data_IF_156751923241
#
_entry.id   IF_156751923241
#
_cell.length_a   1.000
_cell.length_b   1.000
_cell.length_c   1.000
_cell.angle_alpha   90.00
_cell.angle_beta   90.00
_cell.angle_gamma   90.00
#
_symmetry.space_group_name_H-M   'P 1'
#
loop_
_entity.id
_entity.type
_entity.pdbx_description
1 polymer ?
#
# COMPACT_ATOMS: atom_id res chain seq x y z
N UNK A 1 4.78 5.01 -10.72
CA UNK A 1 4.18 4.75 -9.30
C UNK A 1 5.51 4.40 -8.33
N UNK A 2 5.73 5.30 -6.95
CA UNK A 2 6.56 4.84 -5.84
C UNK A 2 6.01 4.95 -4.97
N UNK A 3 6.30 4.01 -3.35
CA UNK A 3 5.53 3.50 -2.56
C UNK A 3 6.06 3.87 -1.25
N UNK A 4 6.50 4.26 -0.61
CA UNK A 4 7.10 4.83 0.94
C UNK A 4 5.82 4.14 1.80
N UNK A 5 7.07 3.17 2.58
CA UNK A 5 6.50 2.12 3.88
C UNK A 5 7.13 2.86 5.52
N UNK A 6 6.28 3.28 5.94
CA UNK A 6 7.01 4.04 7.30
C UNK A 6 6.24 3.10 8.50
N UNK A 7 6.17 3.14 9.48
CA UNK A 7 5.91 2.22 10.42
C UNK A 7 4.48 1.93 10.94
N UNK A 8 4.12 3.55 10.39
CA UNK A 8 2.62 3.97 11.08
C UNK A 8 1.91 3.98 9.49
N UNK A 9 2.09 4.50 8.79
CA UNK A 9 1.29 4.89 7.44
C UNK A 9 2.19 4.59 5.87
N UNK A 10 1.55 3.90 4.97
CA UNK A 10 1.61 4.24 3.24
C UNK A 10 1.61 5.40 2.69
N UNK A 11 2.71 5.69 1.37
CA UNK A 11 2.78 6.62 1.26
C UNK A 11 3.08 6.23 -0.34
N UNK A 12 1.79 6.30 -1.48
CA UNK A 12 1.64 6.16 -2.26
C UNK A 12 2.14 7.81 -3.85
N UNK A 13 3.23 7.52 -4.18
CA UNK A 13 3.29 8.66 -5.05
C UNK A 13 3.56 8.72 -6.59
N UNK A 14 2.70 9.06 -7.28
CA UNK A 14 2.61 8.90 -8.51
C UNK A 14 1.07 9.47 -9.50
N UNK A 15 0.92 9.37 -10.70
CA UNK A 15 0.12 9.82 -11.39
C UNK A 15 -1.42 8.95 -10.53
N UNK A 16 -2.71 9.79 -10.77
CA UNK A 16 -3.42 9.54 -9.70
C UNK A 16 -4.57 8.60 -10.01
N UNK A 17 -4.66 7.89 -11.56
CA UNK A 17 -4.98 6.70 -11.75
C UNK A 17 -3.80 5.24 -11.70
N UNK A 18 -2.80 5.32 -11.54
CA UNK A 18 -1.88 4.35 -11.04
C UNK A 18 -2.09 4.13 -9.66
N UNK A 19 -2.34 5.45 -8.96
CA UNK A 19 -2.29 5.24 -7.23
C UNK A 19 -3.60 4.43 -6.93
N UNK A 20 -5.01 4.76 -7.85
CA UNK A 20 -6.60 4.16 -7.79
C UNK A 20 -6.39 2.60 -8.48
N UNK A 21 -5.61 2.60 -9.45
CA UNK A 21 -5.57 1.13 -9.74
C UNK A 21 -4.75 0.18 -8.83
N UNK A 22 -3.41 0.61 -8.24
CA UNK A 22 -3.19 -0.48 -7.22
C UNK A 22 -3.73 -0.19 -5.83
N UNK A 23 -4.59 1.03 -5.06
CA UNK A 23 -5.23 0.13 -4.02
C UNK A 23 -6.23 -0.64 -4.46
N UNK A 24 -7.14 -0.46 -6.02
CA UNK A 24 -7.73 -1.78 -5.74
C UNK A 24 -7.26 -3.08 -6.47
N UNK A 25 -6.10 -3.13 -6.63
CA UNK A 25 -5.45 -4.26 -6.44
C UNK A 25 -5.05 -4.37 -4.59
N UNK A 26 -4.60 -3.81 -4.17
CA UNK A 26 -4.54 -4.08 -3.00
C UNK A 26 -5.83 -4.59 -1.61
N UNK A 27 -6.94 -3.65 -2.32
CA UNK A 27 -8.15 -4.36 -1.68
C UNK A 27 -8.56 -5.73 -1.82
N UNK A 28 -8.33 -6.03 -3.25
CA UNK A 28 -8.22 -7.61 -3.11
C UNK A 28 -7.54 -8.58 -2.34
N UNK A 29 -6.41 -7.77 -1.82
CA UNK A 29 -5.38 -8.78 -0.81
C UNK A 29 -5.34 -8.44 0.97
N UNK A 30 -6.26 -7.11 1.07
CA UNK A 30 -5.80 -6.73 2.23
C UNK A 30 -7.36 -5.87 2.67
N UNK A 31 -8.12 -6.45 3.90
CA UNK A 31 -8.88 -5.87 4.42
C UNK A 31 -9.02 -4.41 4.76
N UNK A 32 -7.34 -4.51 5.61
CA UNK A 32 -7.60 -3.36 6.73
C UNK A 32 -6.22 -2.91 6.02
N UNK A 33 -6.14 -1.31 6.16
CA UNK A 33 -4.23 -0.93 5.81
C UNK A 33 -3.29 -1.50 6.93
N UNK A 34 -3.79 -1.71 7.85
CA UNK A 34 -3.32 -2.01 9.19
C UNK A 34 -2.37 -3.66 8.85
N UNK A 35 -3.31 -4.56 7.70
CA UNK A 35 -2.67 -5.54 7.52
C UNK A 35 -2.08 -5.42 6.55
N UNK A 36 -2.09 -4.53 5.61
CA UNK A 36 -1.35 -4.32 4.44
C UNK A 36 0.16 -3.64 4.93
N UNK A 37 0.29 -3.17 6.03
CA UNK A 37 1.33 -2.66 7.06
C UNK A 37 2.36 -3.53 7.62
N UNK A 38 1.15 -4.75 8.51
CA UNK A 38 1.80 -5.45 9.02
C UNK A 38 2.82 -6.71 8.22
N UNK A 39 1.68 -6.94 6.88
CA UNK A 39 2.68 -7.57 5.36
C UNK A 39 3.50 -7.10 5.39
N UNK A 40 4.00 -5.80 4.95
CA UNK A 40 5.10 -4.58 4.30
C UNK A 40 6.08 -5.08 5.20
N UNK A 41 6.36 -4.82 7.00
CA UNK A 41 7.20 -5.17 7.48
C UNK A 41 7.43 -6.43 7.29
N UNK A 42 6.94 -7.86 7.40
CA UNK A 42 7.29 -8.97 7.40
C UNK A 42 7.96 -9.53 6.22
N UNK A 43 8.62 -8.08 4.91
CA UNK A 43 9.01 -8.21 4.31
C UNK A 43 10.94 -7.99 4.04
N UNK A 44 10.99 -7.38 6.14
CA UNK A 44 12.03 -6.65 5.55
C UNK A 44 13.39 -7.61 6.31
#
# INVERSE_FOLDING_TARGET
MKIWISDNQIILSGKAWEVKEKLKQYSNQYVYVTDWLQAARQIK
#
